data_IF_274438845375
#
_entry.id   IF_274438845375
#
_cell.length_a   1.000
_cell.length_b   1.000
_cell.length_c   1.000
_cell.angle_alpha   90.00
_cell.angle_beta   90.00
_cell.angle_gamma   90.00
#
_symmetry.space_group_name_H-M   'P 1'
#
loop_
_entity.id
_entity.type
_entity.pdbx_description
1 polymer ?
#
# COMPACT_ATOMS: atom_id res chain seq x y z
N UNK A 1 -31.13 14.64 -4.80
CA UNK A 1 -30.55 13.14 -4.90
C UNK A 1 -30.03 13.25 -5.10
N UNK A 2 -28.79 12.86 -3.77
CA UNK A 2 -26.76 12.71 -3.44
C UNK A 2 -26.48 11.27 -4.19
N UNK A 3 -26.11 11.44 -5.41
CA UNK A 3 -25.50 10.33 -6.06
C UNK A 3 -24.00 10.13 -5.59
N UNK A 4 -23.93 9.15 -4.72
CA UNK A 4 -22.21 8.89 -4.07
C UNK A 4 -21.73 7.82 -5.12
N UNK A 5 -20.43 8.19 -5.99
CA UNK A 5 -19.53 7.65 -6.50
C UNK A 5 -18.40 7.41 -5.75
N UNK A 6 -17.64 6.39 -6.49
CA UNK A 6 -16.76 5.69 -5.96
C UNK A 6 -15.50 6.33 -6.61
N UNK A 7 -14.92 6.82 -6.43
CA UNK A 7 -13.76 7.19 -6.75
C UNK A 7 -12.34 6.36 -7.14
N UNK A 8 -11.32 5.72 -8.50
CA UNK A 8 -10.68 5.36 -8.81
C UNK A 8 -9.50 6.06 -8.69
N UNK A 9 -8.90 5.35 -6.75
CA UNK A 9 -7.44 5.72 -6.48
C UNK A 9 -6.37 6.09 -7.04
N UNK A 10 -6.76 5.60 -8.11
CA UNK A 10 -5.35 5.09 -8.93
C UNK A 10 -5.73 6.05 -10.17
N UNK A 11 -6.71 6.24 -10.76
CA UNK A 11 -7.08 7.11 -11.71
C UNK A 11 -8.23 8.18 -11.97
N UNK A 12 -8.67 8.81 -12.86
CA UNK A 12 -9.89 10.06 -12.98
C UNK A 12 -11.02 8.94 -13.06
N UNK A 13 -10.99 7.86 -13.35
CA UNK A 13 -12.33 6.76 -13.20
C UNK A 13 -13.25 7.27 -11.97
N UNK A 14 -14.63 7.32 -11.68
CA UNK A 14 -15.36 7.40 -11.33
C UNK A 14 -16.60 6.33 -11.89
N UNK A 15 -17.13 5.37 -10.56
CA UNK A 15 -17.98 4.40 -10.80
C UNK A 15 -18.82 5.09 -9.57
N UNK A 16 -20.26 4.25 -9.84
CA UNK A 16 -21.59 4.56 -9.19
C UNK A 16 -21.60 3.36 -8.41
N UNK A 17 -20.98 2.31 -8.86
CA UNK A 17 -20.87 1.33 -7.54
C UNK A 17 -19.72 0.33 -7.16
N UNK A 18 -19.51 -0.33 -5.73
CA UNK A 18 -18.30 -0.97 -5.18
C UNK A 18 -17.73 -1.83 -6.15
N UNK A 19 -18.51 -2.67 -6.56
CA UNK A 19 -18.51 -3.66 -7.68
C UNK A 19 -17.82 -3.41 -8.85
N UNK A 20 -18.01 -2.42 -9.59
CA UNK A 20 -17.49 -1.68 -10.76
C UNK A 20 -15.90 -1.27 -10.45
N UNK A 21 -15.72 -0.40 -9.30
CA UNK A 21 -14.22 -0.03 -9.03
C UNK A 21 -13.39 -1.10 -8.43
N UNK A 22 -13.89 -2.06 -7.76
CA UNK A 22 -13.41 -3.89 -7.68
C UNK A 22 -12.65 -4.66 -8.82
N UNK A 23 -13.91 -4.28 -9.93
CA UNK A 23 -13.25 -5.01 -11.17
C UNK A 23 -12.36 -4.36 -12.09
N UNK A 24 -12.66 -2.85 -12.05
CA UNK A 24 -11.32 -2.04 -12.70
C UNK A 24 -10.20 -1.60 -11.97
N UNK A 25 -9.77 -2.24 -10.97
CA UNK A 25 -8.00 -2.18 -9.93
C UNK A 25 -7.99 -2.77 -10.46
N UNK A 26 -7.59 -4.37 -11.09
CA UNK A 26 -6.62 -4.74 -11.56
C UNK A 26 -6.08 -4.49 -13.33
N UNK A 27 -7.13 -3.99 -14.03
CA UNK A 27 -6.99 -3.50 -14.98
C UNK A 27 -5.86 -2.00 -14.85
N UNK A 28 -6.62 -0.75 -13.91
CA UNK A 28 -5.56 0.05 -13.60
C UNK A 28 -4.44 -0.05 -13.05
N UNK A 29 -4.17 -1.49 -12.83
CA UNK A 29 -3.01 -1.68 -11.95
C UNK A 29 -1.64 -2.09 -13.00
N UNK A 30 -2.62 -2.49 -14.00
CA UNK A 30 -1.97 -3.21 -15.32
C UNK A 30 -0.87 -2.08 -15.93
N UNK A 31 -1.51 -0.62 -16.01
CA UNK A 31 -1.13 0.19 -16.83
C UNK A 31 0.29 1.35 -16.47
N UNK A 32 0.89 1.66 -17.33
CA UNK A 32 2.00 2.67 -17.08
C UNK A 32 1.54 4.10 -16.81
N UNK A 33 0.82 3.89 -15.56
CA UNK A 33 0.29 4.96 -15.14
C UNK A 33 0.64 6.15 -14.28
N UNK A 34 0.85 7.46 -14.09
CA UNK A 34 1.74 8.68 -13.30
C UNK A 34 0.46 8.80 -12.11
N UNK A 35 0.78 8.52 -10.91
CA UNK A 35 -0.50 8.34 -10.06
C UNK A 35 -0.59 9.59 -9.17
N UNK A 36 0.98 10.82 -9.50
CA UNK A 36 0.96 12.03 -9.43
C UNK A 36 0.04 13.28 -10.18
N UNK A 37 0.08 12.73 -11.62
CA UNK A 37 -0.40 13.66 -12.16
C UNK A 37 -1.39 13.09 -13.33
N UNK A 38 -1.81 11.99 -13.04
CA UNK A 38 -2.98 10.82 -13.83
C UNK A 38 -2.81 10.77 -15.44
N UNK A 39 -1.34 11.05 -15.91
CA UNK A 39 -1.01 10.56 -17.01
C UNK A 39 -1.14 9.08 -17.07
N UNK A 40 -1.42 8.81 -18.09
CA UNK A 40 -0.81 7.08 -18.92
C UNK A 40 0.10 6.85 -20.01
N UNK A 41 0.76 6.13 -19.98
CA UNK A 41 2.35 5.65 -20.88
C UNK A 41 2.22 4.50 -21.46
N UNK A 42 2.43 4.41 -22.88
CA UNK A 42 2.53 2.90 -23.48
C UNK A 42 3.52 2.10 -22.87
N UNK A 43 4.44 2.70 -22.32
CA UNK A 43 5.66 1.32 -21.66
C UNK A 43 6.00 1.85 -20.41
N UNK A 44 6.98 0.97 -19.52
CA UNK A 44 7.32 1.53 -17.92
C UNK A 44 8.48 2.34 -18.54
N UNK A 45 9.34 2.48 -19.78
CA UNK A 45 10.46 3.09 -19.94
C UNK A 45 10.17 4.43 -20.11
N UNK A 46 8.77 4.57 -20.79
CA UNK A 46 8.25 6.04 -20.82
C UNK A 46 7.57 6.55 -20.05
N UNK A 47 6.97 5.77 -18.74
CA UNK A 47 6.22 6.41 -17.34
C UNK A 47 7.52 6.56 -16.32
N UNK A 48 8.89 5.42 -16.52
CA UNK A 48 10.17 5.94 -15.90
C UNK A 48 10.68 7.15 -16.08
N UNK A 49 10.36 8.07 -17.20
CA UNK A 49 11.49 8.34 -18.09
C UNK A 49 10.38 10.02 -17.97
N UNK A 50 9.07 9.85 -17.99
CA UNK A 50 8.24 11.16 -17.16
C UNK A 50 8.39 11.32 -15.88
N UNK A 51 8.53 10.17 -14.92
CA UNK A 51 8.78 10.84 -13.30
C UNK A 51 9.97 11.13 -13.16
N UNK A 52 10.86 10.83 -14.06
CA UNK A 52 11.90 11.43 -13.51
C UNK A 52 12.51 13.25 -14.16
N UNK A 53 11.62 13.23 -15.18
CA UNK A 53 11.73 14.54 -15.92
C UNK A 53 10.99 15.72 -15.10
N UNK A 54 9.38 14.97 -15.00
CA UNK A 54 8.66 16.27 -14.64
C UNK A 54 8.07 15.98 -13.04
N UNK A 55 8.54 15.09 -12.46
CA UNK A 55 8.31 14.30 -10.76
C UNK A 55 9.55 15.10 -9.82
N UNK A 56 10.61 14.85 -11.09
CA UNK A 56 12.14 14.51 -10.21
C UNK A 56 12.61 13.35 -9.77
N UNK A 57 12.92 12.90 -8.25
CA UNK A 57 13.40 11.87 -7.65
C UNK A 57 11.97 11.07 -7.55
N UNK A 58 11.96 9.63 -7.71
CA UNK A 58 10.44 9.05 -7.64
C UNK A 58 10.99 7.70 -6.70
N UNK A 59 10.27 6.83 -5.89
CA UNK A 59 10.61 5.80 -5.21
C UNK A 59 9.49 4.75 -6.01
N UNK A 60 10.70 3.74 -6.64
CA UNK A 60 9.93 2.58 -6.79
C UNK A 60 9.54 1.32 -5.99
N UNK A 61 7.81 0.86 -6.19
CA UNK A 61 7.96 -0.34 -5.21
C UNK A 61 8.43 -1.30 -6.03
N UNK A 62 8.88 -2.21 -5.41
CA UNK A 62 9.29 -3.37 -5.40
C UNK A 62 9.05 -5.09 -5.95
N UNK A 63 7.41 -4.58 -5.96
CA UNK A 63 6.10 -5.67 -5.72
C UNK A 63 5.27 -5.78 -6.90
N UNK A 64 5.53 -4.23 -7.43
CA UNK A 64 4.90 -3.88 -8.34
C UNK A 64 5.00 -2.89 -9.19
N UNK A 65 4.20 -1.85 -10.53
CA UNK A 65 5.35 -0.95 -11.30
C UNK A 65 4.58 0.23 -10.76
N UNK A 66 4.77 0.71 -9.02
CA UNK A 66 3.95 1.91 -9.22
C UNK A 66 5.50 2.58 -8.25
N UNK A 67 5.14 3.99 -8.49
CA UNK A 67 5.99 5.13 -8.56
C UNK A 67 5.32 6.18 -7.49
N UNK A 68 6.10 6.54 -6.90
CA UNK A 68 6.33 7.02 -5.33
C UNK A 68 6.90 8.85 -5.09
N UNK A 69 6.19 10.20 -5.37
CA UNK A 69 7.34 11.42 -5.41
C UNK A 69 8.18 11.21 -4.16
N UNK A 70 8.21 10.13 -3.04
CA UNK A 70 8.51 10.27 -1.72
C UNK A 70 8.32 9.08 -1.04
N UNK A 71 9.61 8.51 -0.21
CA UNK A 71 9.89 7.86 0.62
C UNK A 71 8.78 6.87 1.33
N UNK A 72 8.34 8.18 2.03
CA UNK A 72 7.07 7.48 2.71
C UNK A 72 5.86 7.38 2.56
N UNK A 73 5.51 7.86 1.20
CA UNK A 73 4.63 7.36 0.64
C UNK A 73 4.41 5.77 -0.53
N UNK A 74 6.01 5.58 -0.18
CA UNK A 74 6.33 4.34 -0.82
C UNK A 74 6.21 3.21 0.53
N UNK A 75 6.54 3.59 1.22
CA UNK A 75 6.48 3.14 3.02
C UNK A 75 5.00 2.87 3.03
N UNK A 76 3.85 3.69 2.47
CA UNK A 76 2.60 3.67 2.95
C UNK A 76 1.88 2.83 2.46
N UNK A 77 2.36 2.68 0.78
CA UNK A 77 2.12 1.79 0.15
C UNK A 77 2.26 0.23 0.31
N UNK A 78 3.43 0.12 0.86
CA UNK A 78 3.81 -1.33 1.11
C UNK A 78 2.97 -1.54 2.28
N UNK A 79 2.91 -0.94 3.56
CA UNK A 79 2.25 -1.38 4.35
C UNK A 79 0.78 -1.41 4.08
N UNK A 80 -0.20 -1.12 3.12
CA UNK A 80 -1.44 -1.57 2.11
C UNK A 80 -1.80 -2.15 1.51
N UNK A 81 -0.65 -2.08 0.80
CA UNK A 81 -1.18 -2.76 -0.59
C UNK A 81 0.18 -4.37 -0.81
N UNK A 82 0.95 -4.54 0.42
CA UNK A 82 1.92 -5.75 0.39
C UNK A 82 1.21 -6.36 1.70
N UNK A 83 1.75 -7.52 1.56
CA UNK A 83 2.14 -8.09 3.00
C UNK A 83 3.55 -7.60 3.68
N UNK A 84 3.49 -6.66 4.14
CA UNK A 84 5.02 -5.80 4.29
C UNK A 84 5.51 -5.25 5.85
N UNK A 85 6.15 -5.95 6.17
CA UNK A 85 6.58 -5.15 7.53
C UNK A 85 7.84 -3.93 8.06
N UNK A 86 7.02 -2.99 8.22
CA UNK A 86 8.06 -1.87 8.06
C UNK A 86 8.91 -1.86 9.00
N UNK A 87 9.19 -2.06 9.74
CA UNK A 87 10.15 -1.61 10.74
C UNK A 87 11.19 -2.96 10.72
N UNK A 88 11.39 -4.42 10.59
CA UNK A 88 12.22 -4.90 9.58
C UNK A 88 12.14 -5.23 8.13
N UNK A 89 11.53 -4.81 7.35
CA UNK A 89 11.49 -4.70 5.53
C UNK A 89 11.29 -5.67 5.47
N UNK A 90 10.58 -6.60 5.86
CA UNK A 90 10.37 -7.79 5.15
C UNK A 90 8.83 -8.27 4.71
N UNK A 91 9.01 -8.74 3.14
CA UNK A 91 7.90 -8.44 2.55
C UNK A 91 7.14 -10.54 3.56
N UNK A 92 6.13 -10.98 3.05
CA UNK A 92 5.66 -11.98 3.43
C UNK A 92 4.31 -12.18 2.35
N UNK A 93 4.64 -13.33 2.21
CA UNK A 93 3.13 -14.36 1.15
C UNK A 93 1.81 -14.06 1.22
N UNK A 94 1.77 -13.75 2.47
CA UNK A 94 0.24 -13.19 3.27
C UNK A 94 0.09 -12.42 4.33
N UNK A 95 -0.97 -11.63 4.63
CA UNK A 95 -1.53 -11.34 5.42
C UNK A 95 -1.35 -11.76 6.83
N UNK A 96 -1.59 -12.90 7.17
CA UNK A 96 -1.87 -14.16 8.04
C UNK A 96 -0.22 -14.05 8.71
N UNK A 97 0.72 -14.44 7.80
CA UNK A 97 2.25 -14.70 8.16
C UNK A 97 2.56 -12.96 8.29
N UNK A 98 2.36 -11.73 8.05
CA UNK A 98 2.69 -10.59 8.19
C UNK A 98 1.78 -10.47 9.36
N UNK A 99 0.93 -10.54 10.20
CA UNK A 99 0.26 -10.37 11.47
C UNK A 99 0.65 -11.78 12.33
N UNK A 100 1.38 -12.96 12.31
CA UNK A 100 1.96 -13.84 13.08
C UNK A 100 3.32 -12.78 13.21
N UNK A 101 4.37 -12.64 12.65
CA UNK A 101 5.57 -11.95 12.43
C UNK A 101 5.33 -10.20 13.53
N UNK A 102 4.41 -9.96 13.20
CA UNK A 102 3.85 -8.63 14.01
C UNK A 102 4.14 -8.84 15.59
N UNK A 103 3.07 -9.97 15.73
CA UNK A 103 2.98 -10.64 17.19
C UNK A 103 4.00 -11.07 17.59
N UNK A 104 5.05 -11.96 17.06
CA UNK A 104 6.27 -12.17 17.43
C UNK A 104 7.34 -12.22 17.27
N UNK A 105 7.56 -11.08 16.13
CA UNK A 105 8.91 -10.41 16.14
C UNK A 105 9.59 -9.60 17.49
N UNK A 106 10.94 -10.36 17.70
CA UNK A 106 11.80 -9.94 19.19
C UNK A 106 11.79 -8.21 18.76
N UNK A 107 11.96 -7.72 17.84
CA UNK A 107 13.00 -6.03 17.25
C UNK A 107 11.45 -5.05 17.58
N UNK A 108 10.23 -5.96 17.53
CA UNK A 108 8.97 -5.17 17.56
C UNK A 108 8.00 -5.89 17.85
N UNK A 109 7.62 -5.93 18.82
CA UNK A 109 5.84 -6.44 19.17
C UNK A 109 4.94 -5.46 18.67
N UNK A 110 3.73 -5.65 17.78
CA UNK A 110 3.00 -4.38 17.84
C UNK A 110 1.32 -4.96 16.90
N UNK A 111 1.07 -4.18 17.63
CA UNK A 111 -0.37 -4.85 17.75
C UNK A 111 -1.28 -4.74 15.88
N UNK A 112 -1.38 -5.72 15.51
CA UNK A 112 -1.87 -5.42 13.61
C UNK A 112 -3.23 -4.73 13.75
N UNK A 113 -4.16 -4.83 14.44
CA UNK A 113 -5.32 -3.73 14.90
C UNK A 113 -5.61 -2.18 15.10
N UNK A 114 -3.98 -1.94 16.00
CA UNK A 114 -4.44 -0.66 16.22
C UNK A 114 -2.64 0.13 15.96
N UNK A 115 -1.55 -0.74 15.68
CA UNK A 115 -0.47 -0.59 15.39
C UNK A 115 0.30 -0.06 17.17
N UNK A 116 0.02 -0.16 17.83
CA UNK A 116 0.54 -0.14 19.61
C UNK A 116 1.89 -1.28 19.54
N UNK A 117 2.91 -0.56 19.83
CA UNK A 117 4.01 -1.36 20.01
C UNK A 117 4.56 -1.77 21.38
N UNK A 118 4.89 -2.66 21.48
CA UNK A 118 5.29 -3.46 23.01
C UNK A 118 6.70 -3.69 23.14
N UNK A 119 6.96 -3.91 24.10
CA UNK A 119 8.43 -4.20 24.40
C UNK A 119 8.91 -5.81 24.63
N UNK A 120 7.78 -6.45 24.92
CA UNK A 120 7.61 -7.79 25.18
C UNK A 120 6.35 -8.65 24.58
N UNK A 121 6.60 -9.90 24.26
CA UNK A 121 5.48 -10.63 24.02
C UNK A 121 4.48 -10.38 24.38
N UNK A 122 4.66 -10.96 25.93
CA UNK A 122 3.95 -10.56 26.64
C UNK A 122 2.84 -9.50 26.69
N UNK A 123 3.59 -8.54 26.85
CA UNK A 123 2.88 -6.98 26.65
C UNK A 123 1.69 -7.13 25.41
N UNK A 124 2.37 -7.14 23.96
CA UNK A 124 1.32 -7.63 23.41
C UNK A 124 0.24 -8.44 23.47
N UNK A 125 0.14 -9.35 23.78
CA UNK A 125 -0.32 -10.60 24.01
C UNK A 125 -1.45 -10.18 25.22
N UNK A 126 -1.17 -9.48 26.09
CA UNK A 126 -2.30 -9.18 27.40
C UNK A 126 -2.68 -7.79 26.58
N UNK A 127 -2.11 -7.05 25.97
CA UNK A 127 -2.92 -5.67 24.91
C UNK A 127 -3.95 -5.97 24.31
N UNK A 128 -3.69 -7.41 23.61
CA UNK A 128 -5.13 -8.12 22.42
C UNK A 128 -5.78 -8.69 23.42
N UNK A 129 -5.74 -9.50 24.17
CA UNK A 129 -6.58 -10.14 24.87
C UNK A 129 -7.45 -9.26 25.37
N UNK A 130 -6.86 -8.25 26.47
CA UNK A 130 -7.86 -7.24 27.19
C UNK A 130 -8.53 -6.42 26.18
N UNK A 131 -8.06 -5.73 24.81
CA UNK A 131 -8.49 -4.47 23.80
C UNK A 131 -9.27 -5.20 22.41
N UNK A 132 -8.82 -6.60 22.49
CA UNK A 132 -9.30 -7.22 20.85
C UNK A 132 -10.33 -8.56 20.93
#
# INVERSE_FOLDING_TARGET
MLVVVHPCGLCLETFYEPKQLRAHKPVCSQRNFCVTCKKDYPTSLELQTHLSQAHGSYQSCKFCDRHYAAQEKLDEHYTYQHSFCRDCKLPFSTRGELWKHRMECPDHYDCPLCGLCFPTKGGISKHFDEKH
#
